data_IF_504879775023
#
_entry.id   IF_504879775023
#
_cell.length_a   1.000
_cell.length_b   1.000
_cell.length_c   1.000
_cell.angle_alpha   90.00
_cell.angle_beta   90.00
_cell.angle_gamma   90.00
#
_symmetry.space_group_name_H-M   'P 1'
#
loop_
_entity.id
_entity.type
_entity.pdbx_description
1 polymer ?
#
# COMPACT_ATOMS: atom_id res chain seq x y z
N UNK A 1 -5.15 0.32 16.05
CA UNK A 1 -4.82 -0.36 15.45
C UNK A 1 -4.82 -1.53 15.90
N UNK A 2 -4.18 -2.83 15.14
CA UNK A 2 -4.42 -4.29 15.92
C UNK A 2 -2.84 -4.79 15.95
N UNK A 3 -2.52 -5.30 17.19
CA UNK A 3 -1.28 -6.20 16.99
C UNK A 3 -1.46 -7.42 17.25
N UNK A 4 -1.10 -8.25 16.62
CA UNK A 4 -1.09 -9.62 16.81
C UNK A 4 -0.70 -10.20 15.35
N UNK A 5 0.26 -11.80 16.02
CA UNK A 5 0.98 -12.63 15.07
C UNK A 5 0.04 -13.24 13.82
N UNK A 6 -1.41 -13.55 14.17
CA UNK A 6 -2.25 -13.39 13.56
C UNK A 6 -2.95 -12.57 12.34
N UNK A 7 -2.48 -11.54 12.14
CA UNK A 7 -3.03 -10.11 11.27
C UNK A 7 -2.29 -10.74 10.07
N UNK A 8 -3.32 -11.01 9.39
CA UNK A 8 -2.72 -11.37 7.60
C UNK A 8 -3.68 -10.38 6.90
N UNK A 9 -3.09 -9.53 5.89
CA UNK A 9 -4.22 -9.13 4.96
C UNK A 9 -3.64 -9.02 3.64
N UNK A 10 -4.47 -9.87 3.02
CA UNK A 10 -3.71 -9.90 1.68
C UNK A 10 -5.27 -11.06 1.11
N UNK A 11 -6.33 -9.51 0.71
CA UNK A 11 -7.28 -10.38 0.09
C UNK A 11 -7.41 -10.59 -1.20
N UNK A 12 -7.06 -11.62 -1.47
CA UNK A 12 -7.87 -12.10 -2.88
C UNK A 12 -6.49 -12.77 -3.16
N UNK A 13 -5.52 -13.01 -2.35
CA UNK A 13 -4.05 -13.52 -2.71
C UNK A 13 -4.50 -14.70 -3.53
N UNK A 14 -3.40 -15.10 -4.26
CA UNK A 14 -3.38 -16.66 -5.29
C UNK A 14 -3.12 -17.13 -4.34
N UNK A 15 -3.72 -18.78 -4.85
CA UNK A 15 -3.71 -20.18 -3.89
C UNK A 15 -1.47 -20.56 -4.99
N UNK A 16 -1.58 -20.10 -5.61
CA UNK A 16 -0.17 -19.58 -6.54
C UNK A 16 1.10 -19.44 -5.60
N UNK A 17 0.90 -18.11 -4.75
CA UNK A 17 2.24 -18.12 -3.83
C UNK A 17 2.37 -18.53 -2.60
N UNK A 18 3.65 -19.20 -2.91
CA UNK A 18 4.40 -20.40 -1.79
C UNK A 18 5.17 -19.49 -0.59
N UNK A 19 5.49 -17.99 -0.45
CA UNK A 19 6.37 -17.23 0.02
C UNK A 19 4.95 -17.55 1.42
N UNK A 20 5.78 -16.33 2.16
CA UNK A 20 5.33 -15.60 3.84
C UNK A 20 5.02 -14.00 3.24
N UNK A 21 3.87 -13.70 3.78
CA UNK A 21 3.26 -12.42 4.54
C UNK A 21 4.39 -11.87 5.16
N UNK A 22 5.13 -10.67 5.26
CA UNK A 22 5.45 -10.03 6.38
C UNK A 22 4.74 -9.74 7.28
N UNK A 23 5.25 -9.38 8.23
CA UNK A 23 4.64 -8.99 9.73
C UNK A 23 3.49 -7.61 9.43
N UNK A 24 2.40 -7.95 9.73
CA UNK A 24 1.32 -6.64 9.67
C UNK A 24 0.83 -5.91 10.77
N UNK A 25 0.91 -4.81 10.71
CA UNK A 25 -0.05 -3.97 11.52
C UNK A 25 -1.48 -3.45 11.21
N UNK A 26 -2.68 -4.26 11.71
CA UNK A 26 -3.99 -4.02 11.79
C UNK A 26 -4.55 -2.70 11.94
N UNK A 27 -5.20 -1.86 10.56
CA UNK A 27 -5.64 -0.52 10.87
C UNK A 27 -6.98 -0.48 10.14
N UNK A 28 -7.38 -0.15 11.39
CA UNK A 28 -8.98 -0.82 11.44
C UNK A 28 -9.80 0.51 11.60
N UNK A 29 -10.33 1.31 10.79
CA UNK A 29 -10.96 2.69 11.46
C UNK A 29 -12.82 2.50 11.54
N UNK A 30 -12.72 2.76 12.74
CA UNK A 30 -14.23 3.08 13.32
C UNK A 30 -14.75 1.55 13.75
N UNK A 31 -14.15 0.48 13.64
CA UNK A 31 -14.52 -0.26 13.90
C UNK A 31 -14.69 -1.25 12.63
N UNK A 32 -14.26 -0.99 11.34
CA UNK A 32 -14.65 -1.38 10.25
C UNK A 32 -12.89 -0.99 9.14
N UNK A 33 -13.25 -1.34 8.12
CA UNK A 33 -12.47 -0.89 6.90
C UNK A 33 -11.08 -0.99 7.10
N UNK A 34 -10.94 -2.93 7.45
CA UNK A 34 -9.42 -3.62 8.03
C UNK A 34 -8.49 -3.13 6.32
N UNK A 35 -7.30 -2.43 6.61
CA UNK A 35 -5.79 -2.83 5.97
C UNK A 35 -4.79 -2.88 6.76
N UNK A 36 -3.70 -2.99 6.39
CA UNK A 36 -2.27 -3.41 7.45
C UNK A 36 -1.40 -2.56 6.94
N UNK A 37 -0.62 -2.26 7.39
CA UNK A 37 0.49 -1.89 7.16
C UNK A 37 1.77 -2.61 7.36
N UNK A 38 2.35 -3.17 6.54
CA UNK A 38 3.02 -4.39 6.14
C UNK A 38 5.02 -3.65 6.68
N UNK A 39 5.90 -4.50 7.36
CA UNK A 39 7.02 -4.32 8.29
C UNK A 39 7.73 -4.30 7.01
N UNK A 40 8.35 -2.96 7.02
CA UNK A 40 10.01 -3.00 6.06
C UNK A 40 10.58 -2.87 6.90
N UNK A 41 10.93 -2.40 7.85
CA UNK A 41 12.00 -1.31 8.99
C UNK A 41 13.23 -2.07 8.68
N UNK A 42 14.13 -1.36 8.57
CA UNK A 42 15.51 -2.07 8.84
C UNK A 42 15.69 -2.77 7.22
N UNK A 43 14.93 -3.12 6.17
CA UNK A 43 15.22 -3.31 4.90
C UNK A 43 15.57 -2.28 3.83
N UNK A 44 16.85 -3.20 3.35
CA UNK A 44 16.98 -2.31 1.73
C UNK A 44 16.33 -2.43 0.40
N UNK A 45 16.32 -1.45 -0.43
CA UNK A 45 15.80 -1.82 -1.31
C UNK A 45 15.47 -3.17 -1.97
N UNK A 46 16.30 -3.96 -2.18
CA UNK A 46 16.13 -5.03 -2.94
C UNK A 46 15.63 -5.94 -1.86
N UNK A 47 16.19 -6.41 -0.95
CA UNK A 47 15.09 -7.09 0.87
C UNK A 47 13.34 -6.90 0.88
N UNK A 48 13.26 -5.48 0.68
CA UNK A 48 11.88 -5.16 0.48
C UNK A 48 11.47 -5.48 -0.56
N UNK A 49 11.83 -5.21 -1.54
CA UNK A 49 11.09 -5.88 -3.01
C UNK A 49 10.47 -7.35 -2.69
N UNK A 50 12.14 -8.24 -2.61
CA UNK A 50 11.32 -9.74 -2.48
C UNK A 50 10.25 -9.71 -1.15
N UNK A 51 10.14 -9.04 -0.34
CA UNK A 51 9.14 -9.08 0.75
C UNK A 51 7.77 -8.32 0.52
N UNK A 52 7.80 -7.93 -0.28
CA UNK A 52 6.43 -7.69 -1.30
C UNK A 52 6.08 -8.49 -2.50
N UNK A 53 6.80 -9.15 -2.72
CA UNK A 53 6.51 -10.38 -3.82
C UNK A 53 4.70 -10.10 -3.84
N UNK A 54 4.26 -11.00 -2.17
CA UNK A 54 2.96 -11.09 -2.24
C UNK A 54 2.30 -10.58 -2.93
N UNK A 55 2.13 -9.17 -2.83
CA UNK A 55 1.22 -7.89 -3.49
C UNK A 55 1.07 -7.77 -4.60
N UNK A 56 2.23 -8.69 -5.64
CA UNK A 56 1.52 -9.11 -6.85
C UNK A 56 0.40 -10.34 -7.29
N UNK A 57 0.70 -11.07 -6.48
CA UNK A 57 -0.10 -12.42 -6.24
C UNK A 57 -1.47 -12.26 -5.65
N UNK A 58 -1.68 -10.75 -5.66
CA UNK A 58 -3.35 -10.39 -5.10
C UNK A 58 -4.26 -10.22 -5.99
N UNK A 59 -5.21 -10.14 -6.22
CA UNK A 59 -6.13 -9.94 -7.61
C UNK A 59 -6.38 -8.52 -7.71
N UNK A 60 -5.96 -7.74 -7.25
CA UNK A 60 -6.24 -5.86 -7.41
C UNK A 60 -4.94 -5.53 -7.97
N UNK A 61 -3.65 -6.87 -8.15
CA UNK A 61 -2.40 -5.76 -8.66
C UNK A 61 -2.29 -6.53 -10.60
N UNK A 62 -3.46 -7.29 -10.77
CA UNK A 62 -3.72 -7.77 -11.99
C UNK A 62 -3.97 -6.83 -13.40
N UNK A 63 -4.17 -5.41 -13.20
CA UNK A 63 -4.24 -4.07 -13.49
C UNK A 63 -2.55 -3.82 -14.26
N UNK A 64 -2.03 -4.13 -13.40
CA UNK A 64 -0.01 -4.11 -13.78
C UNK A 64 0.21 -5.21 -14.94
N UNK A 65 -0.55 -5.97 -14.78
CA UNK A 65 -0.26 -7.19 -15.93
C UNK A 65 -0.80 -7.26 -17.08
N UNK A 66 -1.84 -6.24 -17.39
CA UNK A 66 -3.01 -5.74 -18.35
C UNK A 66 -2.91 -4.64 -19.10
N UNK A 67 -1.84 -3.87 -18.61
CA UNK A 67 -1.56 -2.47 -18.78
C UNK A 67 -0.75 -2.06 -19.61
N UNK A 68 -0.19 -1.69 -20.96
CA UNK A 68 1.09 -1.16 -21.39
C UNK A 68 1.99 -0.48 -20.63
N UNK A 69 1.19 0.66 -20.79
CA UNK A 69 1.86 2.07 -19.88
C UNK A 69 1.63 1.87 -17.97
N UNK A 70 2.22 1.62 -17.01
CA UNK A 70 2.57 1.90 -15.51
C UNK A 70 3.36 2.48 -14.79
N UNK A 71 3.31 3.97 -15.59
CA UNK A 71 4.14 4.71 -14.91
C UNK A 71 4.07 5.20 -14.00
N UNK A 72 2.18 5.74 -14.35
CA UNK A 72 1.72 6.62 -13.31
C UNK A 72 0.73 5.99 -13.09
N UNK A 73 0.25 6.02 -11.62
CA UNK A 73 -0.72 4.65 -10.97
C UNK A 73 -1.71 6.01 -10.12
N UNK A 74 -2.82 5.84 -9.86
CA UNK A 74 -3.19 6.38 -8.76
C UNK A 74 -4.50 5.75 -8.05
N UNK A 75 -4.40 5.65 -7.03
CA UNK A 75 -4.53 4.82 -6.01
C UNK A 75 -6.10 5.68 -4.77
N UNK A 76 -7.16 5.12 -4.76
CA UNK A 76 -7.88 5.60 -3.90
C UNK A 76 -8.09 4.80 -2.76
N UNK A 77 -8.09 5.64 -1.64
CA UNK A 77 -8.31 4.69 -0.42
C UNK A 77 -6.68 3.97 -0.04
N UNK A 78 -5.34 4.90 -0.34
CA UNK A 78 -4.39 3.92 0.17
C UNK A 78 -4.35 3.28 1.43
N UNK A 79 -4.70 3.39 1.94
CA UNK A 79 -4.66 3.16 3.64
C UNK A 79 -3.73 2.69 3.82
N UNK A 80 -3.50 1.31 4.57
CA UNK A 80 -1.98 0.65 5.04
C UNK A 80 -1.12 0.70 3.70
N UNK A 81 -1.39 1.01 2.92
CA UNK A 81 -0.28 0.99 2.16
C UNK A 81 -0.08 -0.35 0.89
N UNK A 82 -1.26 -1.34 0.68
CA UNK A 82 -1.18 -2.58 -0.12
C UNK A 82 -1.23 -2.47 -1.30
N UNK A 83 -1.60 -1.54 -1.65
CA UNK A 83 -2.16 -1.41 -3.28
C UNK A 83 -0.55 -0.21 -3.89
N UNK A 84 0.05 0.58 -2.56
CA UNK A 84 1.07 1.03 -3.11
C UNK A 84 2.26 0.31 -2.97
N UNK A 85 2.66 -1.08 -2.69
CA UNK A 85 3.27 -2.01 -2.44
C UNK A 85 3.13 -2.72 -3.74
N UNK A 86 2.11 -2.87 -3.82
CA UNK A 86 1.71 -4.14 -5.62
C UNK A 86 2.25 -2.44 -6.54
N UNK A 87 1.98 -1.49 -6.36
CA UNK A 87 2.88 -0.68 -7.70
C UNK A 87 3.86 -0.80 -7.44
N UNK A 88 4.78 -0.46 -6.41
CA UNK A 88 6.45 -0.28 -6.23
C UNK A 88 7.02 -1.37 -6.75
N UNK A 89 6.23 -3.41 -6.58
CA UNK A 89 6.89 -4.21 -7.47
C UNK A 89 6.80 -4.24 -8.50
N UNK A 90 5.73 -3.79 -9.13
CA UNK A 90 5.26 -3.61 -10.44
C UNK A 90 6.21 -2.22 -11.06
N UNK A 91 7.10 -2.20 -10.72
CA UNK A 91 7.46 -0.78 -11.44
C UNK A 91 7.30 0.97 -11.56
N UNK A 92 6.11 1.03 -10.69
CA UNK A 92 5.16 2.32 -11.25
C UNK A 92 6.44 3.11 -10.74
N UNK A 93 6.37 4.07 -11.52
CA UNK A 93 7.55 5.64 -11.43
C UNK A 93 6.79 6.38 -10.45
N UNK A 94 5.69 6.91 -10.62
CA UNK A 94 5.17 7.76 -9.86
C UNK A 94 3.50 6.90 -9.31
N UNK A 95 3.44 7.37 -8.51
CA UNK A 95 1.60 6.73 -7.56
C UNK A 95 1.48 7.90 -6.71
N UNK A 96 -0.09 8.06 -6.78
CA UNK A 96 -0.62 9.51 -6.66
C UNK A 96 -1.50 8.40 -5.68
N UNK A 97 -2.05 8.73 -4.39
CA UNK A 97 -2.36 8.16 -3.54
C UNK A 97 -3.81 8.94 -2.91
N UNK A 98 -4.96 9.13 -2.85
CA UNK A 98 -6.05 9.89 -2.60
C UNK A 98 -6.53 8.96 -0.77
N UNK A 99 -6.27 9.85 0.33
CA UNK A 99 -6.80 9.44 1.60
C UNK A 99 -7.84 10.13 2.37
N UNK A 100 -8.59 9.69 2.18
CA UNK A 100 -9.78 10.44 2.84
C UNK A 100 -10.03 10.89 4.37
N UNK A 101 -9.21 10.10 5.21
CA UNK A 101 -8.71 10.36 6.36
C UNK A 101 -7.50 10.35 6.49
N UNK A 102 -7.55 12.10 6.93
CA UNK A 102 -6.04 13.03 7.55
C UNK A 102 -4.84 12.03 8.49
N UNK A 103 -5.98 11.39 9.33
CA UNK A 103 -4.99 10.79 10.18
C UNK A 103 -4.33 9.59 9.83
N UNK A 104 -4.87 8.50 8.81
CA UNK A 104 -4.00 7.48 8.50
C UNK A 104 -2.91 8.20 7.90
N UNK A 105 -3.25 9.06 6.64
CA UNK A 105 -1.85 9.33 6.20
C UNK A 105 -0.95 10.07 7.05
N UNK A 106 -1.05 10.68 8.43
CA UNK A 106 -0.25 10.96 9.28
C UNK A 106 0.23 10.09 10.30
N UNK A 107 -0.27 9.02 10.21
CA UNK A 107 0.46 7.92 11.01
C UNK A 107 0.90 6.90 10.18
N UNK A 108 0.91 6.91 9.09
CA UNK A 108 1.81 6.39 7.92
C UNK A 108 3.27 7.22 7.74
N UNK A 109 2.97 8.48 7.54
CA UNK A 109 3.72 9.71 7.53
C UNK A 109 4.86 9.51 8.39
N UNK A 110 4.58 9.56 9.41
CA UNK A 110 5.71 9.68 10.91
C UNK A 110 4.85 8.37 11.86
N UNK A 111 3.99 8.47 12.59
CA UNK A 111 4.35 7.16 13.68
C UNK A 111 4.50 5.97 12.94
N UNK A 112 4.46 5.34 11.47
CA UNK A 112 4.34 3.94 11.36
C UNK A 112 5.66 4.37 10.33
N UNK A 113 6.04 5.62 9.54
CA UNK A 113 6.86 5.33 8.73
C UNK A 113 7.77 4.70 8.58
N UNK A 114 9.01 4.40 9.61
CA UNK A 114 10.44 3.50 9.83
C UNK A 114 9.33 1.85 9.65
N UNK A 115 8.44 1.95 10.13
CA UNK A 115 7.35 0.20 10.53
C UNK A 115 7.02 0.13 8.68
N UNK A 116 7.03 1.03 8.09
CA UNK A 116 6.20 0.58 6.62
C UNK A 116 6.98 0.75 5.57
N UNK A 117 8.71 0.61 6.22
CA UNK A 117 9.75 1.30 5.23
C UNK A 117 9.79 2.57 4.57
N UNK A 118 8.99 3.56 5.33
CA UNK A 118 9.03 5.02 4.58
C UNK A 118 7.98 5.18 3.30
N UNK A 119 7.32 3.99 3.22
CA UNK A 119 6.40 4.40 1.81
C UNK A 119 5.58 5.17 0.96
N UNK A 120 5.05 5.99 2.40
CA UNK A 120 3.98 7.28 1.94
C UNK A 120 5.29 8.49 1.58
N UNK A 121 5.99 8.75 2.13
CA UNK A 121 6.92 9.63 2.06
C UNK A 121 8.57 8.82 0.94
N UNK A 122 8.35 7.84 0.19
CA UNK A 122 9.42 7.54 -0.81
C UNK A 122 9.00 8.22 -2.16
N UNK A 123 10.27 8.66 -2.77
CA UNK A 123 10.15 9.43 -3.84
C UNK A 123 9.60 8.60 -4.75
N UNK A 124 8.66 9.35 -5.50
CA UNK A 124 7.63 9.03 -6.77
C UNK A 124 5.77 8.36 -5.72
N UNK A 125 6.13 9.13 -4.26
CA UNK A 125 4.94 8.60 -3.91
C UNK A 125 4.42 10.03 -3.45
N UNK A 126 3.04 10.25 -3.82
CA UNK A 126 2.34 11.12 -3.15
C UNK A 126 0.72 11.11 -2.74
N UNK A 127 0.48 11.34 -1.72
CA UNK A 127 -0.44 10.71 -0.97
C UNK A 127 -1.25 12.63 -0.79
N UNK A 128 -2.79 12.73 -1.17
CA UNK A 128 -3.33 13.68 -1.21
C UNK A 128 -4.31 13.64 -0.31
N UNK A 129 -5.10 14.54 0.37
CA UNK A 129 -6.01 14.02 1.63
C UNK A 129 -7.65 15.04 1.04
N UNK A 130 -8.28 14.07 0.96
CA UNK A 130 -9.36 14.36 0.45
C UNK A 130 -10.47 13.45 0.05
N UNK A 131 -11.73 13.58 -0.30
CA UNK A 131 -13.05 12.35 -0.75
C UNK A 131 -12.30 12.48 -1.93
N UNK A 132 -12.39 10.94 -2.32
CA UNK A 132 -11.70 10.76 -3.74
C UNK A 132 -12.80 11.07 -5.10
N UNK A 133 -13.55 11.38 -5.21
CA UNK A 133 -14.74 12.06 -6.69
C UNK A 133 -14.52 13.44 -6.69
N UNK A 134 -14.32 13.95 -5.46
CA UNK A 134 -13.96 15.45 -5.49
C UNK A 134 -12.42 15.76 -6.18
N UNK A 135 -11.89 15.13 -5.16
CA UNK A 135 -10.10 15.22 -5.43
C UNK A 135 -9.96 14.81 -7.62
N UNK A 136 -10.64 13.34 -7.80
CA UNK A 136 -10.90 13.24 -9.09
C UNK A 136 -10.94 14.28 -10.03
N UNK A 137 -12.07 14.86 -9.99
CA UNK A 137 -12.83 15.81 -10.62
C UNK A 137 -12.19 17.21 -11.12
N UNK A 138 -11.20 17.35 -10.40
CA UNK A 138 -10.01 18.50 -10.47
C UNK A 138 -8.80 18.15 -10.73
N UNK A 139 -8.05 16.61 -10.94
CA UNK A 139 -6.59 16.04 -11.74
C UNK A 139 -7.25 16.64 -13.05
N UNK A 140 -6.36 17.54 -13.52
CA UNK A 140 -6.70 18.16 -15.15
C UNK A 140 -5.38 16.98 -15.50
#
# INVERSE_FOLDING_TARGET
MVESEGVKYAPGLSLNFSGEIPEQLGLVTDGDGLSAITRLEGENDLEALGKIEFSDYISSTLGFHLIGDKRKVLIIGPGGGLDILGGIYNEAEEIWGIEMNPDVKILLQNNYADYSGNIYNREGIKILTGEGRSILKGLD
#
